data_IF_647863380489
#
_entry.id   IF_647863380489
#
_cell.length_a   1.000
_cell.length_b   1.000
_cell.length_c   1.000
_cell.angle_alpha   90.00
_cell.angle_beta   90.00
_cell.angle_gamma   90.00
#
_symmetry.space_group_name_H-M   'P 1'
#
loop_
_entity.id
_entity.type
_entity.pdbx_description
1 polymer ?
#
# COMPACT_ATOMS: atom_id res chain seq x y z
N UNK A 1 2.36 9.94 -6.40
CA UNK A 1 1.41 8.97 -6.93
C UNK A 1 0.29 8.42 -6.52
N UNK A 2 -0.93 8.93 -6.60
CA UNK A 2 -1.96 8.41 -5.72
C UNK A 2 -2.12 10.11 -4.37
N UNK A 3 -3.35 10.55 -5.07
CA UNK A 3 -3.93 11.53 -4.18
C UNK A 3 -5.20 11.13 -3.24
N UNK A 4 -4.50 10.96 -2.02
CA UNK A 4 -5.47 10.74 -1.14
C UNK A 4 -6.95 11.59 -0.86
N UNK A 5 -8.22 11.54 -0.95
CA UNK A 5 -8.80 12.44 -1.48
C UNK A 5 -8.72 13.17 0.37
N UNK A 6 -7.81 13.88 0.29
CA UNK A 6 -8.03 14.61 1.97
C UNK A 6 -7.23 15.88 2.21
N UNK A 7 -7.17 16.83 0.61
CA UNK A 7 -7.03 18.13 1.61
C UNK A 7 -7.66 18.87 0.58
N UNK A 8 -8.53 19.99 0.69
CA UNK A 8 -8.57 20.93 -0.57
C UNK A 8 -7.63 21.98 -0.79
N UNK A 9 -6.61 21.47 -1.72
CA UNK A 9 -5.39 22.20 -2.54
C UNK A 9 -5.95 21.92 -4.05
N UNK A 10 -6.77 23.18 -4.44
CA UNK A 10 -6.62 23.47 -5.65
C UNK A 10 -6.03 22.83 -6.75
N UNK A 11 -5.93 21.58 -7.28
CA UNK A 11 -5.45 21.24 -8.08
C UNK A 11 -5.74 22.19 -9.21
N UNK A 12 -4.95 22.92 -9.43
CA UNK A 12 -5.40 24.27 -10.57
C UNK A 12 -5.77 22.62 -11.92
N UNK A 13 -6.84 22.90 -12.46
CA UNK A 13 -7.16 22.18 -13.88
C UNK A 13 -6.31 22.13 -14.47
N UNK A 14 -5.43 21.89 -15.22
CA UNK A 14 -4.11 21.74 -15.67
C UNK A 14 -5.02 21.21 -17.15
N UNK A 15 -5.41 21.52 -18.16
CA UNK A 15 -5.95 21.18 -19.12
C UNK A 15 -5.24 20.48 -19.71
N UNK A 16 -5.82 19.38 -19.89
CA UNK A 16 -4.74 17.81 -20.42
C UNK A 16 -4.90 17.67 -21.58
N UNK A 17 -4.27 17.20 -22.60
CA UNK A 17 -5.06 17.00 -23.78
C UNK A 17 -5.45 16.13 -24.12
N UNK A 18 -6.11 15.73 -25.13
CA UNK A 18 -7.11 14.61 -25.28
C UNK A 18 -6.52 13.40 -25.13
N UNK A 19 -5.00 13.39 -25.68
CA UNK A 19 -4.62 12.00 -25.76
C UNK A 19 -4.08 11.80 -24.24
N UNK A 20 -3.60 12.61 -23.21
CA UNK A 20 -3.26 12.21 -21.75
C UNK A 20 -4.54 11.52 -21.18
N UNK A 21 -5.67 12.10 -21.61
CA UNK A 21 -7.22 11.67 -21.26
C UNK A 21 -7.32 10.07 -21.15
N UNK A 22 -7.33 9.92 -22.47
CA UNK A 22 -7.94 8.85 -22.82
C UNK A 22 -6.56 7.62 -22.45
N UNK A 23 -5.10 8.40 -22.57
CA UNK A 23 -4.52 7.31 -21.52
C UNK A 23 -4.41 7.32 -20.38
N UNK A 24 -4.97 8.12 -19.39
CA UNK A 24 -5.55 8.08 -17.84
C UNK A 24 -6.57 7.28 -17.66
N UNK A 25 -7.72 7.18 -18.54
CA UNK A 25 -8.84 6.49 -18.76
C UNK A 25 -8.68 5.02 -18.98
N UNK A 26 -7.63 4.72 -20.13
CA UNK A 26 -7.61 3.01 -20.42
C UNK A 26 -6.33 2.49 -18.75
N UNK A 27 -5.53 3.24 -18.32
CA UNK A 27 -4.54 3.00 -17.11
C UNK A 27 -5.88 2.75 -16.07
N UNK A 28 -7.25 3.57 -15.43
CA UNK A 28 -7.61 3.50 -14.78
C UNK A 28 -9.00 2.38 -14.68
N UNK A 29 -8.84 1.57 -15.95
CA UNK A 29 -9.88 0.19 -16.17
C UNK A 29 -9.70 -0.75 -15.36
N UNK A 30 -8.20 -1.12 -15.54
CA UNK A 30 -7.46 -2.19 -14.70
C UNK A 30 -7.17 -1.81 -13.44
N UNK A 31 -7.00 -0.39 -12.52
CA UNK A 31 -6.46 -0.05 -11.81
C UNK A 31 -7.45 -0.21 -10.57
N UNK A 32 -8.01 -1.98 -9.96
CA UNK A 32 -8.37 -2.13 -8.81
C UNK A 32 -7.43 -2.48 -7.84
N UNK A 33 -7.14 -1.57 -6.58
CA UNK A 33 -6.88 -2.20 -5.44
C UNK A 33 -7.52 -2.68 -4.19
N UNK A 34 -6.74 -3.49 -3.65
CA UNK A 34 -7.37 -4.73 -2.29
C UNK A 34 -8.03 -3.69 -1.43
N UNK A 35 -9.71 -3.98 -0.73
CA UNK A 35 -8.73 -2.94 0.17
C UNK A 35 -8.74 -3.05 1.47
N UNK A 36 -7.99 -3.71 1.66
CA UNK A 36 -6.81 -3.49 2.49
C UNK A 36 -5.73 -3.20 2.73
N UNK A 37 -5.14 -3.07 1.18
CA UNK A 37 -3.95 -2.34 0.93
C UNK A 37 -4.35 -0.69 1.09
N UNK A 38 -5.56 -0.34 0.70
CA UNK A 38 -6.10 0.86 0.80
C UNK A 38 -6.51 1.57 1.89
N UNK A 39 -6.59 0.57 2.90
CA UNK A 39 -6.73 0.83 4.46
C UNK A 39 -4.73 1.32 4.66
N UNK A 40 -4.44 0.41 4.79
CA UNK A 40 -2.63 0.62 4.73
C UNK A 40 -2.38 1.90 3.82
N UNK A 41 -2.89 2.30 3.16
CA UNK A 41 -2.42 3.32 2.39
C UNK A 41 -2.54 4.84 3.51
N UNK A 42 -4.26 4.56 3.80
CA UNK A 42 -4.30 5.60 4.52
C UNK A 42 -3.66 6.04 6.05
N UNK A 43 -3.18 4.60 6.66
CA UNK A 43 -2.09 4.98 7.39
C UNK A 43 -0.77 5.39 7.31
N UNK A 44 -0.43 5.07 6.16
CA UNK A 44 0.83 5.97 5.57
C UNK A 44 1.95 4.61 5.97
N UNK A 45 1.18 3.41 6.54
CA UNK A 45 2.04 2.16 6.49
C UNK A 45 1.97 1.16 6.36
N UNK A 46 2.71 0.86 5.19
CA UNK A 46 2.77 -0.74 4.76
C UNK A 46 3.44 -1.77 5.24
N UNK A 47 2.69 -3.08 4.63
CA UNK A 47 3.39 -4.20 5.06
C UNK A 47 4.12 -4.85 4.51
N UNK A 48 5.19 -5.04 4.47
CA UNK A 48 6.11 -5.61 3.45
C UNK A 48 7.40 -7.04 4.22
N UNK A 49 7.65 -7.90 3.20
CA UNK A 49 8.46 -8.85 3.48
C UNK A 49 10.17 -8.81 2.81
N UNK A 50 11.18 -8.50 3.71
CA UNK A 50 12.11 -8.37 3.41
C UNK A 50 12.60 -9.76 2.99
N UNK A 51 13.00 -9.63 1.16
CA UNK A 51 13.10 -11.05 0.25
C UNK A 51 15.24 -10.82 0.66
N UNK A 52 15.60 -9.68 0.92
CA UNK A 52 17.32 -10.16 0.89
C UNK A 52 17.58 -9.85 2.20
N UNK A 53 19.23 -10.59 2.25
CA UNK A 53 19.74 -11.19 3.32
C UNK A 53 20.75 -10.04 3.97
N UNK A 54 20.16 -9.00 4.59
CA UNK A 54 20.86 -8.14 5.07
C UNK A 54 22.38 -8.17 5.05
N UNK A 55 22.48 -9.58 6.44
CA UNK A 55 23.69 -9.39 6.89
C UNK A 55 25.11 -9.57 5.53
N UNK A 56 24.65 -10.65 4.52
CA UNK A 56 25.61 -10.81 3.41
C UNK A 56 25.31 -9.53 2.44
N UNK A 57 24.54 -8.76 2.15
CA UNK A 57 24.55 -8.23 0.85
C UNK A 57 24.40 -6.75 1.33
N UNK A 58 24.26 -6.39 2.79
CA UNK A 58 24.70 -4.97 3.12
C UNK A 58 22.68 -4.14 2.68
N UNK A 59 21.81 -4.97 1.77
CA UNK A 59 20.56 -4.46 1.78
C UNK A 59 19.74 -5.21 1.87
N UNK A 60 18.54 -4.30 2.41
CA UNK A 60 16.79 -4.77 3.08
C UNK A 60 15.97 -4.70 1.72
N UNK A 61 16.10 -5.34 0.57
CA UNK A 61 15.06 -4.96 -0.81
C UNK A 61 13.89 -5.97 -0.28
N UNK A 62 13.24 -5.88 -0.12
CA UNK A 62 11.93 -6.52 -0.10
C UNK A 62 10.50 -6.06 -1.23
N UNK A 63 9.30 -6.98 -1.13
CA UNK A 63 7.94 -6.55 -1.33
C UNK A 63 6.86 -6.12 -0.55
N UNK A 64 6.05 -5.88 -1.30
CA UNK A 64 4.67 -5.39 -0.66
C UNK A 64 3.82 -6.54 -0.17
N UNK A 65 3.05 -6.70 0.60
CA UNK A 65 2.67 -7.74 0.95
C UNK A 65 1.53 -7.61 0.33
N UNK A 66 0.60 -8.66 -0.39
CA UNK A 66 -0.55 -8.10 -1.15
C UNK A 66 -2.04 -9.66 -0.66
N UNK A 67 -2.86 -9.32 -0.81
CA UNK A 67 -4.07 -10.38 -1.00
C UNK A 67 -3.96 -11.29 -0.10
N UNK A 68 -3.91 -12.54 -0.14
CA UNK A 68 -3.54 -13.75 0.97
C UNK A 68 -2.33 -13.78 1.47
N UNK A 69 -1.73 -13.53 1.47
CA UNK A 69 -0.37 -13.09 2.01
C UNK A 69 -0.73 -12.04 3.03
N UNK A 70 -1.21 -10.86 3.02
CA UNK A 70 -1.51 -10.09 3.46
C UNK A 70 -2.64 -10.02 4.98
N UNK A 71 -3.62 -11.23 4.25
CA UNK A 71 -4.45 -11.09 5.50
C UNK A 71 -4.08 -12.69 6.55
N UNK A 72 -3.00 -13.45 6.28
CA UNK A 72 -2.07 -14.38 6.80
C UNK A 72 -1.26 -13.47 8.21
N UNK A 73 -0.80 -13.02 7.75
CA UNK A 73 0.10 -11.81 8.11
C UNK A 73 -0.71 -10.72 9.13
N UNK A 74 -1.18 -10.48 8.85
CA UNK A 74 -2.25 -9.74 9.41
C UNK A 74 -3.36 -10.31 10.88
N UNK A 75 -3.90 -11.69 10.75
CA UNK A 75 -4.52 -12.44 11.55
C UNK A 75 -3.14 -12.92 12.55
N UNK A 76 -2.14 -13.09 11.94
CA UNK A 76 -1.19 -13.17 12.89
C UNK A 76 -0.46 -12.67 14.09
N UNK A 77 -0.10 -11.44 13.34
CA UNK A 77 0.00 -10.22 14.03
C UNK A 77 -0.90 -9.25 15.04
N UNK A 78 -2.55 -9.77 14.86
CA UNK A 78 -3.84 -9.59 15.86
C UNK A 78 -3.68 -10.82 17.21
N UNK A 79 -3.30 -11.96 16.78
CA UNK A 79 -3.03 -13.24 17.75
C UNK A 79 -2.12 -12.90 18.62
N UNK A 80 -1.14 -12.09 17.93
CA UNK A 80 0.53 -11.77 18.98
C UNK A 80 0.05 -11.04 19.85
N UNK A 81 -0.34 -9.75 19.12
CA UNK A 81 -1.40 -8.96 19.71
C UNK A 81 -1.47 -9.04 21.21
N UNK A 82 -2.91 -9.94 21.19
CA UNK A 82 -3.82 -10.12 22.14
C UNK A 82 -3.09 -11.10 23.19
N UNK A 83 -2.08 -11.73 23.21
CA UNK A 83 -1.00 -12.98 23.65
C UNK A 83 -0.05 -11.72 24.68
N UNK A 84 0.34 -11.01 23.79
CA UNK A 84 1.24 -9.60 24.72
C UNK A 84 0.79 -8.68 25.88
N UNK A 85 -0.51 -8.68 25.34
CA UNK A 85 -1.38 -7.49 26.55
C UNK A 85 -1.47 -8.59 27.80
N UNK A 86 -1.56 -9.74 27.94
CA UNK A 86 -1.72 -10.68 29.30
C UNK A 86 -0.83 -10.99 30.00
N UNK A 87 0.64 -10.43 29.50
CA UNK A 87 1.73 -10.61 30.55
C UNK A 87 2.65 -9.28 30.43
N UNK A 88 2.10 -8.61 31.29
CA UNK A 88 2.80 -7.18 31.76
C UNK A 88 2.24 -6.89 33.38
#
# INVERSE_FOLDING_TARGET
>A
MGISRGSAAATKEVKKSNHVQRKMEKRQQNHKLDAHIEEQFGSGRLLACISSRPGQCGRADGYILEGKELEFYMKKIQRKKSKGAGAA
#
